data_IF_902691759654
#
_entry.id   IF_902691759654
#
_cell.length_a   1.000
_cell.length_b   1.000
_cell.length_c   1.000
_cell.angle_alpha   90.00
_cell.angle_beta   90.00
_cell.angle_gamma   90.00
#
_symmetry.space_group_name_H-M   'P 1'
#
loop_
_entity.id
_entity.type
_entity.pdbx_description
1 polymer ?
#
# COMPACT_ATOMS: atom_id res chain seq x y z
N UNK A 1 4.93 3.41 -7.29
CA UNK A 1 4.77 4.93 -8.53
C UNK A 1 3.23 5.68 -7.49
N UNK A 2 1.86 5.80 -7.72
CA UNK A 2 1.50 6.42 -7.06
C UNK A 2 1.16 7.02 -6.04
N UNK A 3 1.53 5.73 -4.98
CA UNK A 3 2.28 6.42 -3.33
C UNK A 3 2.80 7.74 -3.03
N UNK A 4 3.93 7.39 -3.69
CA UNK A 4 4.94 8.70 -4.03
C UNK A 4 4.52 9.93 -4.90
N UNK A 5 4.05 9.95 -5.20
CA UNK A 5 3.03 11.01 -6.27
C UNK A 5 1.76 11.61 -5.37
N UNK A 6 1.16 10.99 -4.34
CA UNK A 6 -0.12 11.13 -3.57
C UNK A 6 -1.02 10.93 -3.74
N UNK A 7 -1.04 10.13 -4.73
CA UNK A 7 -2.42 9.51 -6.01
C UNK A 7 -2.73 8.31 -5.67
N UNK A 8 -2.19 7.19 -4.58
CA UNK A 8 -2.75 5.65 -4.79
C UNK A 8 -4.26 5.83 -3.82
N UNK A 9 -4.83 6.72 -3.25
CA UNK A 9 -6.49 6.49 -3.31
C UNK A 9 -7.42 6.59 -4.40
N UNK A 10 -6.61 7.70 -5.19
CA UNK A 10 -7.28 8.00 -6.25
C UNK A 10 -6.88 6.66 -7.36
N UNK A 11 -5.68 6.60 -8.12
CA UNK A 11 -5.93 4.67 -8.99
C UNK A 11 -6.59 4.30 -8.03
N UNK A 12 -6.91 3.93 -6.77
CA UNK A 12 -7.47 2.66 -6.75
C UNK A 12 -9.37 2.97 -6.64
N UNK A 13 -10.08 4.20 -6.50
CA UNK A 13 -11.07 4.43 -6.60
C UNK A 13 -10.93 4.68 -8.56
N UNK A 14 -10.45 4.72 -9.10
CA UNK A 14 -10.16 4.57 -10.26
C UNK A 14 -10.46 2.97 -10.94
N UNK A 15 -9.82 2.47 -10.33
CA UNK A 15 -10.03 0.79 -10.26
C UNK A 15 -11.16 -0.08 -9.52
N UNK A 16 -12.28 1.30 -9.14
CA UNK A 16 -13.25 0.78 -8.60
C UNK A 16 -13.42 0.43 -7.14
N UNK A 17 -12.50 1.08 -6.62
CA UNK A 17 -11.90 1.23 -5.26
C UNK A 17 -11.47 -0.67 -4.13
N UNK A 18 -11.65 -0.45 -2.66
CA UNK A 18 -11.35 -1.36 -2.06
C UNK A 18 -12.30 -2.99 -2.87
N UNK A 19 -13.39 -2.84 -3.13
CA UNK A 19 -14.36 -3.54 -3.02
C UNK A 19 -13.82 -4.60 -4.47
N UNK A 20 -13.61 -3.63 -5.75
CA UNK A 20 -13.00 -4.76 -6.59
C UNK A 20 -11.95 -4.78 -6.79
N UNK A 21 -10.87 -4.69 -5.81
CA UNK A 21 -9.86 -5.11 -6.08
C UNK A 21 -9.08 -6.03 -5.22
N UNK A 22 -9.96 -6.03 -4.03
CA UNK A 22 -9.93 -6.96 -2.87
C UNK A 22 -10.65 -8.40 -3.57
N UNK A 23 -10.20 -9.08 -3.08
CA UNK A 23 -10.74 -10.87 -3.15
C UNK A 23 -12.10 -10.64 -2.95
N UNK A 24 -13.10 -11.27 -3.11
CA UNK A 24 -14.78 -11.21 -3.22
C UNK A 24 -14.80 -12.68 -2.57
N UNK A 25 -13.90 -13.33 -2.25
CA UNK A 25 -14.29 -14.83 -1.28
C UNK A 25 -14.15 -14.75 0.13
N UNK A 26 -14.44 -15.92 1.15
CA UNK A 26 -14.46 -15.55 2.39
C UNK A 26 -12.63 -15.64 2.54
N UNK A 27 -12.48 -14.88 3.84
CA UNK A 27 -11.29 -14.93 4.41
C UNK A 27 -10.26 -16.16 4.68
N UNK A 28 -11.16 -16.85 5.10
CA UNK A 28 -10.79 -18.45 5.19
C UNK A 28 -12.08 -19.24 4.95
N UNK A 29 -11.89 -20.54 4.19
CA UNK A 29 -12.66 -21.63 3.56
C UNK A 29 -12.94 -22.18 4.58
N UNK A 30 -14.21 -22.75 5.37
CA UNK A 30 -14.58 -23.83 6.10
C UNK A 30 -14.52 -24.95 5.32
N UNK A 31 -14.37 -26.14 6.10
CA UNK A 31 -13.81 -27.57 6.07
C UNK A 31 -15.06 -27.75 4.55
N UNK A 32 -16.32 -26.90 4.79
CA UNK A 32 -17.09 -27.77 4.02
C UNK A 32 -16.96 -26.96 2.24
N UNK A 33 -17.24 -25.93 2.47
CA UNK A 33 -16.20 -25.22 1.56
C UNK A 33 -15.11 -25.89 0.75
N UNK A 34 -13.93 -26.04 1.47
CA UNK A 34 -12.93 -27.33 1.22
C UNK A 34 -13.07 -28.57 0.67
N UNK A 35 -14.26 -29.28 1.16
CA UNK A 35 -15.03 -30.04 0.73
C UNK A 35 -15.56 -30.17 -0.54
N UNK A 36 -15.99 -28.69 -1.24
CA UNK A 36 -16.76 -28.82 -2.37
C UNK A 36 -18.67 -28.72 -2.38
N UNK A 37 -18.48 -28.82 -0.77
CA UNK A 37 -20.25 -28.83 -0.37
C UNK A 37 -20.52 -27.82 -0.64
N UNK A 38 -20.21 -26.67 -0.40
CA UNK A 38 -20.88 -25.50 -0.76
C UNK A 38 -19.69 -24.71 -1.20
N UNK A 39 -20.59 -23.58 -1.91
CA UNK A 39 -19.68 -22.17 -2.91
C UNK A 39 -19.10 -21.37 -2.60
N UNK A 40 -17.67 -21.11 -2.96
CA UNK A 40 -17.40 -20.17 -2.41
C UNK A 40 -17.84 -18.07 -1.60
N UNK A 41 -19.36 -18.00 -2.99
CA UNK A 41 -20.00 -16.85 -3.13
C UNK A 41 -20.68 -16.93 -1.61
N UNK A 42 -20.97 -15.57 -1.52
CA UNK A 42 -22.10 -14.78 -0.64
C UNK A 42 -20.95 -15.29 1.22
N UNK A 43 -19.81 -15.38 1.17
CA UNK A 43 -19.62 -15.20 2.58
C UNK A 43 -19.25 -13.84 3.02
N UNK A 44 -19.77 -13.62 4.23
CA UNK A 44 -19.24 -12.57 4.76
C UNK A 44 -18.25 -11.88 4.95
N UNK A 45 -17.10 -11.05 5.38
CA UNK A 45 -16.01 -11.23 6.04
C UNK A 45 -16.24 -10.53 7.62
N UNK A 46 -15.42 -11.24 8.30
CA UNK A 46 -15.96 -10.83 9.67
C UNK A 46 -14.63 -9.68 9.97
N UNK A 47 -13.55 -9.63 9.71
CA UNK A 47 -12.33 -9.08 9.82
C UNK A 47 -12.43 -7.71 9.34
N UNK A 48 -11.25 -6.62 9.72
CA UNK A 48 -11.51 -5.51 8.99
C UNK A 48 -10.46 -5.85 7.43
N UNK A 49 -11.30 -5.05 6.72
CA UNK A 49 -10.57 -4.57 5.27
C UNK A 49 -9.01 -4.22 5.12
N UNK A 50 -7.99 -5.02 4.50
CA UNK A 50 -6.62 -4.71 4.76
C UNK A 50 -6.51 -5.15 3.34
N UNK A 51 -5.43 -4.17 2.53
CA UNK A 51 -5.18 -4.45 0.89
C UNK A 51 -4.16 -3.91 1.66
N UNK A 52 -3.03 -4.83 1.38
CA UNK A 52 -1.23 -4.94 1.92
C UNK A 52 -0.40 -4.81 1.01
N UNK A 53 0.20 -4.14 0.14
CA UNK A 53 0.89 -3.64 -0.78
C UNK A 53 2.23 -3.46 -0.51
N UNK A 54 3.16 -3.78 -0.82
CA UNK A 54 4.61 -3.31 -0.82
C UNK A 54 6.44 -3.79 -1.30
N UNK A 55 7.01 -3.86 -1.35
CA UNK A 55 8.51 -3.90 -2.13
C UNK A 55 9.64 -3.81 -1.15
N UNK A 56 10.07 -4.59 -1.27
CA UNK A 56 11.91 -4.54 -0.31
C UNK A 56 12.79 -5.04 -1.46
N UNK A 57 13.75 -4.25 -1.27
CA UNK A 57 15.20 -4.19 -1.76
C UNK A 57 15.96 -4.46 -1.07
N UNK A 58 17.78 -4.03 -1.41
CA UNK A 58 18.83 -4.37 -1.23
C UNK A 58 18.97 -3.04 -0.16
N UNK A 59 18.77 -2.19 -0.51
CA UNK A 59 18.86 -0.71 0.24
C UNK A 59 17.69 -0.58 1.08
N UNK A 60 16.34 -0.18 1.05
CA UNK A 60 15.31 0.15 1.06
C UNK A 60 13.63 -1.09 1.39
N UNK A 61 12.99 -0.94 2.01
CA UNK A 61 11.71 -1.12 1.45
C UNK A 61 10.88 -0.28 1.86
N UNK A 62 9.65 -0.61 1.12
CA UNK A 62 8.44 0.56 1.76
C UNK A 62 7.18 -0.65 1.94
N UNK A 63 6.34 -0.35 3.04
CA UNK A 63 5.15 -1.15 2.64
C UNK A 63 3.88 -0.20 3.24
N UNK A 64 2.51 -0.37 2.41
CA UNK A 64 1.44 0.27 2.89
C UNK A 64 0.33 -0.67 2.99
N UNK A 65 -0.60 -0.21 3.93
CA UNK A 65 -1.98 -1.15 4.57
C UNK A 65 -2.88 0.02 4.15
N UNK A 66 -3.98 -0.37 3.13
CA UNK A 66 -5.16 0.64 2.96
C UNK A 66 -6.07 -0.18 3.33
N UNK A 67 -7.04 0.80 3.68
CA UNK A 67 -8.46 -0.42 4.40
C UNK A 67 -9.90 0.81 4.10
N UNK A 68 -11.03 0.34 4.35
CA UNK A 68 -11.76 1.32 4.84
C UNK A 68 -11.81 1.83 6.59
N UNK A 69 -12.18 3.11 6.56
CA UNK A 69 -12.92 3.70 8.00
C UNK A 69 -13.43 2.52 8.63
N UNK A 70 -13.32 2.59 10.01
CA UNK A 70 -14.76 1.88 10.91
C UNK A 70 -16.02 2.87 10.80
N UNK A 71 -16.74 1.41 10.54
CA UNK A 71 -18.10 1.60 10.08
C UNK A 71 -18.68 2.97 11.15
N UNK A 72 -19.14 4.06 10.41
CA UNK A 72 -19.97 5.34 11.12
C UNK A 72 -20.94 5.77 9.80
N UNK A 73 -21.62 6.52 10.63
CA UNK A 73 -22.75 6.96 9.58
C UNK A 73 -22.63 8.07 8.58
N UNK A 74 -21.63 8.24 8.36
CA UNK A 74 -20.72 9.20 7.00
C UNK A 74 -20.85 8.70 6.40
N UNK A 75 -21.25 9.65 4.66
CA UNK A 75 -21.06 9.31 3.78
C UNK A 75 -20.17 8.29 3.02
N UNK A 76 -18.98 9.04 3.52
CA UNK A 76 -17.44 8.55 3.23
C UNK A 76 -17.00 7.35 4.02
N UNK A 77 -17.93 6.19 4.49
CA UNK A 77 -17.54 5.51 5.24
C UNK A 77 -17.06 3.93 4.08
N UNK A 78 -16.95 4.05 2.80
CA UNK A 78 -16.80 2.94 1.62
C UNK A 78 -15.72 3.87 0.68
N UNK A 79 -15.03 4.92 1.12
CA UNK A 79 -13.75 5.48 1.01
C UNK A 79 -12.30 4.54 1.41
N UNK A 80 -11.43 4.69 0.58
CA UNK A 80 -10.08 4.46 1.17
C UNK A 80 -9.40 4.64 1.91
N UNK A 81 -8.74 4.25 3.13
CA UNK A 81 -8.09 4.80 4.11
C UNK A 81 -6.71 4.34 3.81
N UNK A 82 -5.75 5.36 4.07
CA UNK A 82 -4.03 4.39 4.54
C UNK A 82 -4.11 4.72 6.02
N UNK A 83 -3.94 3.21 6.32
CA UNK A 83 -4.27 2.83 7.95
C UNK A 83 -2.52 2.81 8.37
N UNK A 84 -1.84 1.78 7.64
CA UNK A 84 -0.71 2.10 7.95
C UNK A 84 0.72 2.09 7.01
N UNK A 85 1.55 2.94 7.12
CA UNK A 85 2.66 2.64 6.19
C UNK A 85 4.16 2.54 6.96
N UNK A 86 4.98 1.66 6.48
CA UNK A 86 6.18 1.51 7.08
C UNK A 86 7.88 1.52 5.79
N UNK A 87 8.62 2.00 6.42
CA UNK A 87 9.88 2.53 5.83
C UNK A 87 10.96 1.81 6.47
N UNK A 88 11.75 0.73 6.22
CA UNK A 88 12.96 0.12 6.29
C UNK A 88 14.24 -0.15 6.23
N UNK A 89 15.26 0.38 6.52
CA UNK A 89 16.25 -0.26 5.75
C UNK A 89 17.16 -1.69 5.22
N UNK A 90 17.30 -2.00 4.26
CA UNK A 90 18.01 -3.28 3.70
C UNK A 90 16.78 -4.27 3.33
N UNK A 91 17.21 -5.54 3.46
CA UNK A 91 16.21 -6.71 2.53
C UNK A 91 15.12 -6.93 3.25
N UNK A 92 14.89 -6.74 4.52
CA UNK A 92 13.71 -7.67 5.40
C UNK A 92 13.11 -6.02 5.88
N UNK A 93 12.02 -6.07 6.44
CA UNK A 93 11.60 -5.44 7.82
C UNK A 93 11.29 -6.07 8.84
N UNK A 94 12.55 -5.39 9.70
CA UNK A 94 12.20 -5.68 11.28
C UNK A 94 12.10 -4.37 11.98
N UNK A 95 11.80 -4.74 13.58
CA UNK A 95 11.84 -3.77 14.70
C UNK A 95 12.69 -2.93 14.59
N UNK A 96 13.96 -3.37 14.17
CA UNK A 96 15.17 -2.18 14.15
C UNK A 96 15.54 -1.27 12.91
N UNK A 97 14.97 -2.25 12.05
CA UNK A 97 15.60 -1.43 10.20
C UNK A 97 14.57 -0.67 10.13
N UNK A 98 12.95 -0.97 10.51
CA UNK A 98 11.90 0.58 10.25
C UNK A 98 12.44 1.85 10.76
N UNK A 99 12.66 2.89 9.83
CA UNK A 99 13.26 3.96 10.22
C UNK A 99 11.93 5.19 10.33
N UNK A 100 10.94 4.90 9.29
CA UNK A 100 9.72 5.87 9.55
C UNK A 100 8.41 5.07 9.26
N UNK A 101 7.06 5.43 9.70
CA UNK A 101 6.19 5.03 10.06
C UNK A 101 4.78 5.41 10.39
N UNK A 102 4.04 5.52 9.37
CA UNK A 102 2.53 6.12 9.81
C UNK A 102 1.32 5.31 10.64
N UNK A 103 1.23 5.82 11.34
CA UNK A 103 -0.26 4.56 12.06
C UNK A 103 -1.46 5.94 12.09
N UNK A 104 -1.84 5.83 11.54
CA UNK A 104 -3.88 6.97 11.02
C UNK A 104 -2.84 7.87 10.95
N UNK A 105 -3.17 9.08 11.74
CA UNK A 105 -2.92 10.35 11.11
C UNK A 105 -1.40 10.70 11.75
N UNK A 106 -1.07 9.79 12.63
CA UNK A 106 0.32 9.94 13.19
C UNK A 106 1.84 9.72 12.63
N UNK A 107 2.98 10.09 12.03
CA UNK A 107 3.97 9.60 11.35
C UNK A 107 4.92 10.18 12.37
N UNK A 108 6.05 9.16 12.17
CA UNK A 108 7.50 8.98 13.22
C UNK A 108 8.34 8.73 12.10
N UNK A 109 9.37 9.52 13.02
CA UNK A 109 10.65 9.31 12.19
C UNK A 109 11.71 8.82 13.51
N UNK A 110 12.56 8.08 12.64
CA UNK A 110 13.99 7.63 13.83
C UNK A 110 15.00 9.08 13.48
N UNK A 111 15.76 9.57 14.71
CA UNK A 111 16.79 10.39 14.73
C UNK A 111 18.03 9.81 14.44
N UNK A 112 19.20 10.26 14.24
CA UNK A 112 20.11 9.39 13.86
C UNK A 112 21.02 8.94 15.35
N UNK A 113 19.78 9.08 16.30
CA UNK A 113 20.28 8.24 17.38
C UNK A 113 19.56 6.84 17.62
N UNK A 114 18.66 6.99 16.58
CA UNK A 114 17.65 6.14 16.70
C UNK A 114 16.38 6.51 17.56
N UNK A 115 16.20 7.11 17.77
CA UNK A 115 15.25 7.05 18.81
C UNK A 115 14.12 7.69 18.30
N UNK A 116 12.51 7.64 18.14
CA UNK A 116 11.36 7.95 17.79
C UNK A 116 11.32 9.18 17.87
N UNK A 117 10.82 10.15 17.01
CA UNK A 117 10.22 11.84 16.88
C UNK A 117 9.30 11.94 15.97
N UNK A 118 8.36 11.84 16.28
CA UNK A 118 7.05 12.73 15.87
C UNK A 118 7.04 13.85 14.62
N UNK A 119 7.03 13.65 13.45
CA UNK A 119 7.09 14.55 12.30
C UNK A 119 5.81 15.01 12.11
N UNK A 120 4.81 14.65 12.19
CA UNK A 120 3.32 15.03 12.08
C UNK A 120 2.11 14.08 12.71
N UNK A 121 1.37 14.74 13.11
CA UNK A 121 0.19 14.33 14.15
C UNK A 121 -1.54 14.53 13.86
N UNK A 122 -1.45 15.29 12.06
CA UNK A 122 -2.39 15.33 12.04
C UNK A 122 -2.96 14.99 10.10
N UNK A 123 -1.88 13.99 9.54
CA UNK A 123 -1.98 13.23 8.30
C UNK A 123 -3.23 13.00 8.10
N UNK A 124 -4.25 13.51 7.08
CA UNK A 124 -5.25 13.25 6.58
C UNK A 124 -5.27 11.38 5.95
N UNK A 125 -6.33 11.20 6.20
CA UNK A 125 -6.36 9.43 6.06
C UNK A 125 -5.86 8.92 4.24
N UNK A 126 -6.23 9.52 3.62
CA UNK A 126 -5.98 9.95 2.05
C UNK A 126 -4.65 9.95 1.53
N UNK A 127 -3.41 10.77 2.44
CA UNK A 127 -2.55 11.49 2.23
C UNK A 127 -1.51 10.18 2.27
N UNK A 128 -0.32 9.99 1.71
CA UNK A 128 0.61 9.24 2.11
C UNK A 128 1.70 10.22 3.20
N UNK A 129 2.64 9.55 4.03
CA UNK A 129 3.67 10.13 4.25
C UNK A 129 5.08 10.42 3.36
N UNK A 130 5.01 9.78 2.18
CA UNK A 130 5.52 9.34 1.74
C UNK A 130 5.57 11.23 0.68
N UNK A 131 4.65 11.78 0.95
CA UNK A 131 4.52 13.06 -0.09
C UNK A 131 4.53 14.63 1.08
N UNK A 132 4.18 13.71 2.46
CA UNK A 132 4.17 14.98 3.31
C UNK A 132 5.03 14.99 4.52
N UNK A 133 5.83 13.75 4.56
CA UNK A 133 6.53 13.67 5.23
C UNK A 133 7.96 13.86 5.21
N UNK A 134 8.44 13.68 3.66
CA UNK A 134 9.62 13.80 2.77
C UNK A 134 10.45 14.53 3.19
N UNK A 135 11.03 15.31 3.68
CA UNK A 135 11.71 16.91 4.30
C UNK A 135 13.19 16.35 4.33
N UNK A 136 13.76 17.30 3.29
CA UNK A 136 15.46 16.84 3.20
C UNK A 136 16.29 17.21 3.94
N UNK A 137 15.77 18.08 5.20
CA UNK A 137 16.52 18.07 6.59
C UNK A 137 16.35 16.91 7.67
N UNK A 138 15.15 16.58 7.37
CA UNK A 138 14.46 15.77 8.59
C UNK A 138 14.49 14.26 8.27
N UNK A 139 13.94 13.48 7.04
CA UNK A 139 13.77 12.62 6.46
C UNK A 139 14.70 12.39 5.07
N UNK A 140 15.99 12.60 4.89
CA UNK A 140 16.38 12.33 3.43
C UNK A 140 16.32 10.94 3.06
N UNK A 141 16.39 10.33 3.81
CA UNK A 141 16.05 8.46 3.41
C UNK A 141 14.81 9.01 2.83
N UNK A 142 13.88 8.90 3.29
CA UNK A 142 12.24 8.64 3.12
C UNK A 142 12.44 9.48 1.36
N UNK A 143 12.85 11.08 1.51
CA UNK A 143 12.98 11.52 0.16
C UNK A 143 13.69 10.87 -0.73
N UNK A 144 14.84 10.14 -0.53
CA UNK A 144 15.58 9.46 -1.89
C UNK A 144 14.43 8.22 -2.15
N UNK A 145 13.88 8.01 -1.14
CA UNK A 145 13.06 6.54 -1.33
C UNK A 145 12.01 6.96 -2.39
N UNK A 146 11.33 8.04 -2.19
CA UNK A 146 10.19 8.69 -2.72
C UNK A 146 10.72 8.80 -4.27
N UNK A 147 11.77 9.99 -4.45
CA UNK A 147 12.25 9.76 -5.82
C UNK A 147 12.48 8.62 -6.94
N UNK A 148 13.19 7.57 -6.26
CA UNK A 148 13.04 5.94 -7.09
C UNK A 148 12.06 5.69 -6.65
N UNK A 149 11.15 5.70 -6.45
CA UNK A 149 9.75 5.20 -6.18
C UNK A 149 8.81 5.97 -7.74
N UNK A 150 9.09 7.35 -7.62
CA UNK A 150 8.87 8.33 -8.66
C UNK A 150 9.06 7.56 -10.03
N UNK A 151 10.45 7.73 -10.12
CA UNK A 151 11.34 7.23 -11.33
C UNK A 151 10.69 5.94 -11.96
N UNK A 152 10.16 5.02 -11.20
CA UNK A 152 10.09 3.82 -11.97
C UNK A 152 8.46 3.70 -12.95
N UNK A 153 9.18 3.13 -13.91
CA UNK A 153 8.38 3.04 -15.11
C UNK A 153 7.47 1.24 -14.88
N UNK A 154 6.21 1.17 -15.28
CA UNK A 154 5.49 0.13 -15.35
C UNK A 154 4.85 -0.15 -16.62
N UNK A 155 5.31 -1.28 -17.07
CA UNK A 155 4.79 -1.48 -18.72
C UNK A 155 3.78 -2.76 -18.70
N UNK A 156 2.99 -2.35 -17.75
CA UNK A 156 1.74 -3.79 -17.48
C UNK A 156 1.33 -3.75 -18.78
N UNK A 157 0.78 -2.60 -19.48
CA UNK A 157 -0.16 -2.52 -20.75
C UNK A 157 0.47 -3.35 -22.26
N UNK A 158 1.99 -3.58 -21.37
CA UNK A 158 2.76 -4.25 -22.93
C UNK A 158 2.34 -5.91 -22.85
N UNK A 159 1.84 -6.35 -23.96
CA UNK A 159 1.73 -8.03 -23.76
C UNK A 159 3.01 -8.65 -24.26
N UNK A 160 3.10 -9.33 -23.19
CA UNK A 160 4.12 -10.10 -24.02
C UNK A 160 4.30 -11.64 -23.42
N UNK A 161 2.90 -11.86 -24.20
CA UNK A 161 2.31 -13.77 -24.12
C UNK A 161 2.86 -13.52 -25.99
N UNK A 162 2.54 -14.77 -26.48
CA UNK A 162 3.42 -15.52 -27.60
C UNK A 162 2.99 -14.64 -28.84
N UNK A 163 1.74 -14.27 -28.99
CA UNK A 163 0.98 -13.43 -29.87
C UNK A 163 1.12 -11.76 -29.88
N UNK A 164 1.98 -11.43 -28.40
CA UNK A 164 2.45 -10.06 -28.91
C UNK A 164 2.84 -9.67 -30.00
N UNK A 165 2.58 -7.87 -30.49
CA UNK A 165 2.54 -7.82 -31.93
C UNK A 165 4.27 -7.67 -31.88
N UNK A 166 5.04 -7.49 -30.88
CA UNK A 166 6.24 -6.99 -30.59
C UNK A 166 7.30 -8.64 -31.14
N UNK A 167 6.78 -9.36 -30.80
CA UNK A 167 7.02 -10.90 -31.46
C UNK A 167 6.63 -11.75 -32.48
N UNK A 168 5.98 -10.73 -33.61
CA UNK A 168 5.51 -10.89 -34.74
C UNK A 168 6.48 -11.06 -35.53
N UNK A 169 6.82 -11.49 -36.55
CA UNK A 169 7.75 -11.47 -37.53
C UNK A 169 7.31 -10.34 -38.53
N UNK A 170 8.08 -9.29 -38.62
CA UNK A 170 8.60 -7.77 -39.12
C UNK A 170 8.53 -8.15 -40.77
N UNK A 171 7.77 -7.97 -41.49
CA UNK A 171 7.47 -8.10 -43.01
C UNK A 171 7.89 -6.71 -43.41
#
# INVERSE_FOLDING_TARGET
ADTAQGRVIQSLAGEGGLSSTLWAGPEAFSREVKAGIHPVQGTRRKGPISLRLGFSGDDYGYAIDLGLPLPSQTLFGHDPQIKVESLWTGPRMTRNSVFAERRGPLVKIRDEAGRWRDVWTSLAPVDSMMTHAADPRDALELLTLRERMRSWRFYDHLRTDRDAPCRRPQV
#
